data_IF_350054801262
#
_entry.id   IF_350054801262
#
_cell.length_a   1.000
_cell.length_b   1.000
_cell.length_c   1.000
_cell.angle_alpha   90.00
_cell.angle_beta   90.00
_cell.angle_gamma   90.00
#
_symmetry.space_group_name_H-M   'P 1'
#
loop_
_entity.id
_entity.type
_entity.pdbx_description
1 polymer ?
#
# COMPACT_ATOMS: atom_id res chain seq x y z
N UNK A 1 -18.20 -21.67 -48.16
CA UNK A 1 -17.20 -22.89 -48.38
C UNK A 1 -16.09 -21.94 -47.83
N UNK A 2 -15.62 -23.00 -46.95
CA UNK A 2 -13.75 -22.44 -46.67
C UNK A 2 -12.89 -23.64 -47.37
N UNK A 3 -11.90 -23.01 -47.51
CA UNK A 3 -10.66 -24.18 -46.93
C UNK A 3 -9.70 -23.57 -46.10
N UNK A 4 -9.11 -23.95 -45.02
CA UNK A 4 -8.35 -23.33 -44.18
C UNK A 4 -6.68 -24.29 -45.17
N UNK A 5 -5.86 -23.32 -44.61
CA UNK A 5 -4.56 -24.27 -44.01
C UNK A 5 -3.02 -23.43 -44.11
N UNK A 6 -2.70 -23.31 -42.78
CA UNK A 6 -1.38 -23.68 -42.14
C UNK A 6 -0.57 -22.52 -41.79
N UNK A 7 -0.61 -22.42 -40.31
CA UNK A 7 0.27 -21.89 -39.44
C UNK A 7 2.05 -21.78 -39.69
N UNK A 8 2.59 -20.75 -39.98
CA UNK A 8 4.11 -20.95 -39.85
C UNK A 8 4.67 -20.15 -38.28
N UNK A 9 4.81 -20.16 -37.49
CA UNK A 9 5.50 -19.08 -35.75
C UNK A 9 7.10 -18.67 -36.37
N UNK A 10 7.53 -17.96 -36.42
CA UNK A 10 8.59 -17.33 -36.21
C UNK A 10 9.03 -16.58 -35.30
N UNK A 11 9.44 -17.37 -33.97
CA UNK A 11 9.62 -16.61 -32.87
C UNK A 11 9.98 -14.85 -33.07
N UNK A 12 9.65 -13.89 -31.72
CA UNK A 12 10.32 -12.60 -32.06
C UNK A 12 11.95 -13.53 -31.09
N UNK A 13 13.55 -12.86 -32.04
CA UNK A 13 14.30 -12.68 -30.99
C UNK A 13 14.39 -12.23 -29.80
N UNK A 14 14.94 -12.94 -28.54
CA UNK A 14 15.08 -12.44 -27.31
C UNK A 14 15.84 -10.59 -27.23
N UNK A 15 15.21 -9.94 -26.49
CA UNK A 15 16.29 -8.93 -25.68
C UNK A 15 17.42 -9.54 -25.36
N UNK A 16 18.52 -9.58 -25.89
CA UNK A 16 20.03 -9.34 -25.72
C UNK A 16 20.10 -8.43 -24.91
N UNK A 17 20.21 -9.03 -23.62
CA UNK A 17 21.43 -7.76 -22.68
C UNK A 17 22.25 -7.68 -22.70
N UNK A 18 22.48 -6.06 -23.14
CA UNK A 18 23.66 -5.43 -23.26
C UNK A 18 23.79 -4.90 -21.78
N UNK A 19 24.36 -6.13 -20.83
CA UNK A 19 25.36 -5.78 -19.99
C UNK A 19 26.24 -5.05 -20.02
N UNK A 20 26.31 -3.56 -19.37
CA UNK A 20 27.31 -2.52 -19.88
C UNK A 20 28.87 -3.41 -18.69
N UNK A 21 29.73 -4.18 -19.50
CA UNK A 21 30.59 -4.42 -18.80
C UNK A 21 31.80 -2.67 -18.89
N UNK A 22 31.97 -2.84 -17.49
CA UNK A 22 32.94 -1.65 -16.78
C UNK A 22 34.24 -2.11 -17.30
N UNK A 23 35.04 -1.06 -18.51
CA UNK A 23 36.12 -1.38 -18.54
C UNK A 23 37.41 -1.18 -17.27
N UNK A 24 37.86 -2.52 -17.40
CA UNK A 24 38.74 -2.28 -16.09
C UNK A 24 40.16 -1.90 -16.52
N UNK A 25 40.26 -0.55 -16.43
CA UNK A 25 41.99 0.30 -16.79
C UNK A 25 43.14 -0.54 -16.13
N UNK A 26 43.64 -1.36 -16.44
CA UNK A 26 45.07 -1.67 -15.75
C UNK A 26 45.66 -0.34 -16.39
N UNK A 27 46.04 0.50 -14.99
CA UNK A 27 47.08 1.22 -15.28
C UNK A 27 48.09 1.61 -14.08
N UNK A 28 49.28 0.29 -13.79
CA UNK A 28 50.16 0.69 -13.22
C UNK A 28 50.92 1.42 -13.18
N UNK A 29 50.74 2.35 -12.26
CA UNK A 29 51.69 3.78 -11.91
C UNK A 29 51.73 4.08 -10.52
N UNK A 30 52.61 3.91 -9.73
CA UNK A 30 52.82 4.41 -7.90
C UNK A 30 52.49 5.51 -8.00
N UNK A 31 52.17 5.98 -6.87
CA UNK A 31 52.09 6.69 -5.65
C UNK A 31 51.34 6.72 -4.25
N UNK A 32 51.89 6.41 -3.35
CA UNK A 32 51.44 7.39 -2.25
C UNK A 32 50.16 7.67 -1.84
N UNK A 33 49.16 6.44 -1.02
CA UNK A 33 48.19 7.18 0.22
C UNK A 33 46.92 6.07 -0.11
N UNK A 34 46.34 5.36 0.49
CA UNK A 34 44.89 5.00 1.28
C UNK A 34 43.86 6.10 1.28
N UNK A 35 43.04 5.67 0.30
CA UNK A 35 42.20 6.28 0.59
C UNK A 35 41.26 6.64 1.60
N UNK A 36 40.61 7.85 2.36
CA UNK A 36 40.11 7.33 3.72
C UNK A 36 38.66 7.00 3.09
N UNK A 37 38.72 5.68 4.78
CA UNK A 37 37.05 5.70 4.79
C UNK A 37 35.90 6.73 4.41
N UNK A 38 34.67 6.59 3.89
CA UNK A 38 33.49 7.05 3.58
C UNK A 38 32.92 7.76 4.37
N UNK A 39 32.50 9.20 5.62
CA UNK A 39 32.00 9.47 6.24
C UNK A 39 30.81 8.57 6.28
N UNK A 40 30.53 8.07 7.44
CA UNK A 40 29.85 6.98 8.38
C UNK A 40 28.85 8.25 8.53
N UNK A 41 27.46 8.72 7.22
CA UNK A 41 26.53 9.33 6.94
C UNK A 41 25.42 8.79 8.22
N UNK A 42 25.79 9.30 9.57
CA UNK A 42 25.12 8.68 10.75
C UNK A 42 23.46 9.30 10.34
N UNK A 43 22.62 8.59 10.05
CA UNK A 43 21.03 8.36 9.99
C UNK A 43 20.64 9.31 11.04
N UNK A 44 20.59 10.55 10.76
CA UNK A 44 19.98 11.70 11.36
C UNK A 44 18.91 10.86 12.23
N UNK A 45 19.00 10.56 14.07
CA UNK A 45 17.95 10.38 14.21
C UNK A 45 16.41 11.08 14.41
N UNK A 46 15.54 10.42 13.66
CA UNK A 46 14.16 10.98 13.56
C UNK A 46 13.70 11.66 15.18
N UNK A 47 14.12 12.82 15.36
CA UNK A 47 12.89 13.75 15.95
C UNK A 47 12.41 15.24 15.63
N UNK A 48 11.22 14.19 14.99
CA UNK A 48 10.18 14.83 14.50
C UNK A 48 8.76 14.28 15.40
N UNK A 49 8.91 13.22 15.83
CA UNK A 49 7.48 12.43 16.16
C UNK A 49 6.29 12.71 16.73
N UNK A 50 6.96 13.10 17.70
CA UNK A 50 6.70 14.08 18.97
C UNK A 50 4.65 14.69 18.56
N UNK A 51 4.79 15.79 17.58
CA UNK A 51 3.71 16.25 17.09
C UNK A 51 2.42 15.59 15.94
N UNK A 52 3.66 14.45 15.48
CA UNK A 52 2.66 13.63 14.67
C UNK A 52 1.85 12.77 15.17
N UNK A 53 2.41 12.28 16.37
CA UNK A 53 1.27 10.98 17.42
C UNK A 53 0.40 11.99 17.70
N UNK A 54 0.67 13.41 18.83
CA UNK A 54 -0.60 14.24 18.89
C UNK A 54 -1.63 14.32 18.36
N UNK A 55 -1.20 14.47 16.96
CA UNK A 55 -2.51 15.12 15.38
C UNK A 55 -3.20 13.66 15.31
N UNK A 56 -2.17 12.07 15.29
CA UNK A 56 -3.32 11.39 15.12
C UNK A 56 -3.79 10.88 16.09
N UNK A 57 -3.58 10.79 17.36
CA UNK A 57 -4.35 10.77 18.25
C UNK A 57 -5.47 11.37 18.51
N UNK A 58 -5.17 12.58 18.25
CA UNK A 58 -6.79 13.75 18.46
C UNK A 58 -7.69 13.06 16.89
N UNK A 59 -7.05 12.69 15.81
CA UNK A 59 -7.81 12.39 14.37
C UNK A 59 -8.69 10.75 14.90
N UNK A 60 -8.13 9.68 15.60
CA UNK A 60 -8.56 8.82 16.01
C UNK A 60 -9.72 8.85 16.55
N UNK A 61 -9.26 9.76 17.73
CA UNK A 61 -10.39 10.35 18.84
C UNK A 61 -11.69 10.57 18.00
N UNK A 62 -11.53 11.75 17.26
CA UNK A 62 -12.45 12.47 16.30
C UNK A 62 -13.40 11.23 15.46
N UNK A 63 -12.67 10.42 15.37
CA UNK A 63 -13.08 9.48 14.04
C UNK A 63 -13.71 8.63 15.29
N UNK A 64 -13.65 8.22 16.16
CA UNK A 64 -14.68 7.34 17.27
C UNK A 64 -15.50 7.82 17.54
N UNK A 65 -15.44 9.41 17.72
CA UNK A 65 -16.93 9.97 18.05
C UNK A 65 -17.63 10.36 16.82
N UNK A 66 -17.55 10.37 15.70
CA UNK A 66 -18.23 10.16 14.46
C UNK A 66 -18.68 9.23 14.45
N UNK A 67 -18.31 7.59 14.43
CA UNK A 67 -18.24 6.51 14.33
C UNK A 67 -19.67 6.42 15.77
N UNK A 68 -19.67 6.98 16.59
CA UNK A 68 -20.35 6.10 17.98
C UNK A 68 -21.78 7.56 17.50
N UNK A 69 -21.78 8.47 16.69
CA UNK A 69 -23.21 8.84 16.51
C UNK A 69 -23.77 8.66 15.13
N UNK A 70 -23.22 7.31 14.78
CA UNK A 70 -23.77 7.45 13.27
C UNK A 70 -25.32 6.76 13.97
N UNK A 71 -26.07 7.10 13.03
CA UNK A 71 -27.55 6.63 13.25
C UNK A 71 -28.21 5.12 12.15
N UNK A 72 -28.51 4.02 12.86
CA UNK A 72 -29.39 3.40 11.89
C UNK A 72 -30.62 3.90 10.78
N UNK A 73 -29.97 3.73 10.06
CA UNK A 73 -31.24 4.21 8.95
C UNK A 73 -32.07 2.77 8.06
N UNK A 74 -31.85 1.78 8.35
CA UNK A 74 -32.30 0.31 7.77
C UNK A 74 -31.63 -0.61 7.04
N UNK A 75 -30.23 0.16 6.71
CA UNK A 75 -29.45 -0.55 5.49
C UNK A 75 -28.91 -2.08 5.82
N UNK A 76 -28.57 -2.40 5.00
CA UNK A 76 -27.37 -3.92 4.95
C UNK A 76 -26.30 -3.60 5.84
N UNK A 77 -26.21 -4.71 6.85
CA UNK A 77 -24.82 -5.02 7.92
C UNK A 77 -24.41 -3.91 9.08
N UNK A 78 -25.59 -2.50 8.84
CA UNK A 78 -25.54 -1.68 10.03
C UNK A 78 -25.40 -2.22 11.56
N UNK A 79 -25.38 -3.04 12.07
CA UNK A 79 -25.05 -3.52 13.00
C UNK A 79 -23.57 -3.94 13.29
N UNK A 80 -22.71 -4.08 12.09
CA UNK A 80 -21.43 -4.40 11.81
C UNK A 80 -20.55 -3.01 11.83
N UNK A 81 -21.62 -1.74 11.47
CA UNK A 81 -20.48 -0.96 10.53
C UNK A 81 -19.63 -0.15 12.06
N UNK A 82 -20.74 0.13 13.24
CA UNK A 82 -19.56 0.50 14.83
C UNK A 82 -18.33 -0.47 14.87
N UNK A 83 -18.71 -1.75 15.11
CA UNK A 83 -17.89 -2.37 15.36
C UNK A 83 -16.80 -2.72 14.13
N UNK A 84 -16.82 -3.04 13.22
CA UNK A 84 -15.89 -3.18 12.07
C UNK A 84 -15.07 -1.38 11.76
N UNK A 85 -15.88 -0.42 11.68
CA UNK A 85 -14.72 0.82 11.97
C UNK A 85 -13.87 0.91 12.58
N UNK A 86 -14.38 0.54 14.02
CA UNK A 86 -13.64 0.42 15.44
C UNK A 86 -12.46 -0.20 15.60
N UNK A 87 -12.95 -1.71 14.93
CA UNK A 87 -11.92 -2.20 15.06
C UNK A 87 -10.52 -2.41 13.64
N UNK A 88 -10.80 -1.58 12.66
CA UNK A 88 -10.12 -0.78 11.47
C UNK A 88 -9.14 0.24 12.10
N UNK A 89 -10.06 1.10 13.06
CA UNK A 89 -9.04 2.23 13.74
C UNK A 89 -7.95 1.21 14.75
N UNK A 90 -8.18 0.07 15.39
CA UNK A 90 -7.23 -0.76 16.47
C UNK A 90 -6.28 -1.70 15.70
N UNK A 91 -6.75 -2.17 14.66
CA UNK A 91 -5.94 -3.38 14.26
C UNK A 91 -4.86 -2.44 12.57
N UNK A 92 -5.65 -1.88 11.96
CA UNK A 92 -4.62 -1.24 10.48
C UNK A 92 -3.22 -0.59 10.75
N UNK A 93 -2.58 -0.67 10.49
CA UNK A 93 -1.46 0.07 10.90
C UNK A 93 -1.03 1.37 10.81
N UNK A 94 -0.18 1.85 11.11
CA UNK A 94 -0.68 3.37 11.81
C UNK A 94 -1.00 4.68 10.56
N UNK A 95 -0.18 4.33 9.45
CA UNK A 95 -0.69 4.73 8.39
C UNK A 95 -2.29 4.87 7.72
N UNK A 96 -2.57 3.46 7.89
CA UNK A 96 -3.94 2.75 7.63
C UNK A 96 -5.02 3.66 8.85
N UNK A 97 -4.61 3.22 9.93
CA UNK A 97 -5.73 4.41 11.01
C UNK A 97 -5.44 5.47 10.75
N UNK A 98 -4.74 6.00 9.98
CA UNK A 98 -4.38 7.42 10.17
C UNK A 98 -5.12 7.86 8.65
N UNK A 99 -5.14 7.02 7.55
CA UNK A 99 -6.10 7.34 6.02
C UNK A 99 -7.58 6.97 6.84
N UNK A 100 -8.25 6.05 7.19
CA UNK A 100 -9.29 5.75 7.70
C UNK A 100 -10.42 6.79 8.55
N UNK A 101 -9.31 7.29 9.47
CA UNK A 101 -9.80 8.43 10.32
C UNK A 101 -9.92 9.58 9.92
N UNK A 102 -9.10 9.91 8.43
CA UNK A 102 -9.49 11.02 7.68
C UNK A 102 -10.75 10.97 6.52
N UNK A 103 -11.00 9.42 6.24
CA UNK A 103 -12.01 9.35 5.36
C UNK A 103 -13.17 9.66 6.58
N UNK A 104 -13.22 8.91 7.34
CA UNK A 104 -14.46 8.85 8.57
C UNK A 104 -14.67 10.41 8.85
N UNK A 105 -13.68 11.41 9.16
CA UNK A 105 -13.95 12.64 9.32
C UNK A 105 -14.57 13.59 7.97
N UNK A 106 -13.97 12.94 6.96
CA UNK A 106 -14.85 13.95 5.66
C UNK A 106 -16.10 12.93 4.97
N UNK A 107 -16.55 11.73 5.98
CA UNK A 107 -17.75 11.08 5.64
C UNK A 107 -19.02 12.38 6.62
N UNK A 108 -19.40 13.19 6.01
CA UNK A 108 -20.15 14.37 6.77
C UNK A 108 -21.65 13.90 6.93
N UNK A 109 -21.93 12.66 6.15
CA UNK A 109 -23.21 12.19 6.28
C UNK A 109 -23.43 10.97 6.68
N UNK A 110 -24.34 9.93 7.73
CA UNK A 110 -24.35 8.86 7.86
C UNK A 110 -24.17 7.66 6.71
N UNK A 111 -24.95 8.20 5.33
CA UNK A 111 -25.08 7.86 4.20
C UNK A 111 -23.29 7.06 3.40
N UNK A 112 -22.86 8.76 3.71
CA UNK A 112 -21.16 8.62 3.07
C UNK A 112 -20.20 7.49 4.15
N UNK A 113 -20.43 7.58 5.01
CA UNK A 113 -20.13 6.69 6.56
C UNK A 113 -20.53 5.30 6.30
N UNK A 114 -21.32 4.92 5.74
CA UNK A 114 -21.92 3.34 5.31
C UNK A 114 -21.43 3.10 4.10
N UNK A 115 -21.61 3.93 3.23
CA UNK A 115 -20.73 3.64 1.66
C UNK A 115 -19.48 3.56 1.98
N UNK A 116 -18.52 3.72 2.92
CA UNK A 116 -17.09 4.14 2.77
C UNK A 116 -17.03 2.71 3.87
N UNK A 117 -17.51 2.04 4.38
CA UNK A 117 -17.50 1.01 5.49
C UNK A 117 -17.99 -0.50 4.68
N UNK A 118 -19.08 -0.03 3.69
CA UNK A 118 -19.23 -1.50 2.66
C UNK A 118 -18.46 -1.45 1.85
N UNK A 119 -17.72 -0.32 1.08
CA UNK A 119 -16.86 -0.54 0.14
C UNK A 119 -15.15 -1.15 0.92
N UNK A 120 -15.05 -1.03 2.36
CA UNK A 120 -13.87 -1.35 3.00
C UNK A 120 -14.32 -2.57 3.31
N UNK A 121 -15.42 -3.07 3.63
CA UNK A 121 -15.84 -4.19 4.14
C UNK A 121 -15.81 -5.34 3.04
N UNK A 122 -15.81 -4.88 1.93
CA UNK A 122 -16.13 -6.02 0.65
C UNK A 122 -15.35 -6.08 0.17
N UNK A 123 -14.01 -4.82 0.23
CA UNK A 123 -12.75 -5.56 -0.14
C UNK A 123 -11.84 -6.10 0.36
N UNK A 124 -11.96 -5.76 2.07
CA UNK A 124 -11.16 -7.30 2.91
C UNK A 124 -12.15 -8.59 2.76
N UNK A 125 -13.49 -8.65 2.73
CA UNK A 125 -13.69 -9.45 2.82
C UNK A 125 -14.04 -10.64 1.83
N UNK A 126 -14.05 -10.01 0.50
CA UNK A 126 -13.97 -10.71 -0.89
C UNK A 126 -12.46 -11.25 -1.14
N UNK A 127 -12.25 -12.83 -1.33
CA UNK A 127 -11.16 -13.84 -1.41
C UNK A 127 -10.80 -13.57 -2.50
N UNK A 128 -9.57 -12.83 -2.60
CA UNK A 128 -8.68 -13.14 -3.97
C UNK A 128 -8.44 -13.91 -4.28
N UNK A 129 -9.19 -14.23 -5.67
CA UNK A 129 -8.80 -15.13 -6.29
C UNK A 129 -7.82 -15.67 -6.23
N UNK A 130 -6.77 -16.47 -5.66
CA UNK A 130 -5.65 -17.02 -5.55
C UNK A 130 -5.96 -18.40 -7.18
N UNK A 131 -5.89 -18.08 -8.00
CA UNK A 131 -5.66 -18.54 -9.10
C UNK A 131 -4.87 -19.51 -9.31
N UNK A 132 -4.66 -20.29 -8.73
CA UNK A 132 -3.93 -21.81 -8.67
C UNK A 132 -4.23 -21.95 -10.15
N UNK A 133 -2.83 -21.43 -10.68
CA UNK A 133 -2.99 -22.48 -12.36
C UNK A 133 -2.64 -23.92 -12.54
N UNK A 134 -3.61 -24.92 -12.05
CA UNK A 134 -3.41 -25.98 -12.43
C UNK A 134 -2.95 -26.17 -13.67
N UNK A 135 -1.83 -26.09 -13.97
CA UNK A 135 -1.50 -26.40 -15.43
C UNK A 135 -1.91 -27.64 -15.60
N UNK A 136 -2.25 -28.49 -17.06
CA UNK A 136 -2.81 -29.86 -17.29
C UNK A 136 -1.75 -30.08 -17.82
#
# INVERSE_FOLDING_TARGET
MSPSKKCKRTSPPAPLRRSARLDLQDATASSTMPPPPPPQRGLSIFSTDTKASETTLKLLTDANKRISQYSAQGRQDEDKLKPALQAFLEWLPDDGKVSIARDILVATTDDLLHQMFFNLFTTLAVPMKNGHMQAP
#
